data_IF_681577619081
#
_entry.id   IF_681577619081
#
_cell.length_a   1.000
_cell.length_b   1.000
_cell.length_c   1.000
_cell.angle_alpha   90.00
_cell.angle_beta   90.00
_cell.angle_gamma   90.00
#
_symmetry.space_group_name_H-M   'P 1'
#
loop_
_entity.id
_entity.type
_entity.pdbx_description
1 polymer ?
#
# COMPACT_ATOMS: atom_id res chain seq x y z
N UNK A 1 -29.19 9.99 30.39
CA UNK A 1 -27.66 10.41 29.79
C UNK A 1 -26.95 9.28 29.51
N UNK A 2 -27.20 8.11 30.47
CA UNK A 2 -26.02 6.90 30.53
C UNK A 2 -26.44 6.50 28.64
N UNK A 3 -27.55 6.55 28.63
CA UNK A 3 -27.85 5.33 27.36
C UNK A 3 -27.32 6.65 26.57
N UNK A 4 -27.03 7.40 26.43
CA UNK A 4 -26.45 8.38 25.34
C UNK A 4 -25.42 8.38 25.03
N UNK A 5 -24.19 8.27 26.32
CA UNK A 5 -22.91 8.04 26.32
C UNK A 5 -22.49 6.87 26.15
N UNK A 6 -23.05 5.88 26.28
CA UNK A 6 -23.15 4.54 25.68
C UNK A 6 -23.39 3.91 24.48
N UNK A 7 -24.14 4.91 23.89
CA UNK A 7 -24.07 4.82 22.34
C UNK A 7 -23.06 5.55 21.76
N UNK A 8 -22.67 6.71 22.35
CA UNK A 8 -21.31 7.37 21.39
C UNK A 8 -20.13 7.10 21.80
N UNK A 9 -19.85 6.16 22.82
CA UNK A 9 -18.79 5.34 23.30
C UNK A 9 -18.82 3.66 22.11
N UNK A 10 -19.75 3.45 21.88
CA UNK A 10 -19.96 2.11 21.04
C UNK A 10 -20.02 2.56 19.91
N UNK A 11 -20.19 3.85 19.07
CA UNK A 11 -19.91 4.12 17.92
C UNK A 11 -18.47 4.60 17.60
N UNK A 12 -18.01 5.37 18.65
CA UNK A 12 -16.36 5.08 18.76
C UNK A 12 -15.51 4.37 18.36
N UNK A 13 -15.79 3.00 18.94
CA UNK A 13 -15.26 1.93 19.58
C UNK A 13 -15.21 1.17 18.10
N UNK A 14 -16.53 1.12 17.53
CA UNK A 14 -16.86 0.72 16.09
C UNK A 14 -15.68 1.74 14.57
N UNK A 15 -15.72 2.63 14.99
CA UNK A 15 -14.70 3.75 14.22
C UNK A 15 -13.40 3.48 14.24
N UNK A 16 -12.84 3.43 15.38
CA UNK A 16 -11.40 2.73 15.65
C UNK A 16 -11.15 1.62 15.54
N UNK A 17 -12.06 0.87 15.23
CA UNK A 17 -11.78 -1.03 14.59
C UNK A 17 -11.75 -0.85 13.45
N UNK A 18 -12.53 -0.16 12.83
CA UNK A 18 -12.67 -0.36 11.41
C UNK A 18 -11.86 0.70 10.40
N UNK A 19 -11.54 1.76 11.38
CA UNK A 19 -9.82 2.12 11.02
C UNK A 19 -8.66 1.00 10.91
N UNK A 20 -8.74 0.80 11.95
CA UNK A 20 -7.67 -0.45 11.99
C UNK A 20 -7.77 -1.34 11.27
N UNK A 21 -8.57 -1.76 10.68
CA UNK A 21 -8.96 -2.61 9.60
C UNK A 21 -8.94 -2.30 8.39
N UNK A 22 -8.90 -1.34 7.88
CA UNK A 22 -8.55 -0.39 6.71
C UNK A 22 -7.14 -0.54 6.82
N UNK A 23 -6.44 -0.03 7.51
CA UNK A 23 -5.26 0.47 7.83
C UNK A 23 -4.29 -0.25 7.46
N UNK A 24 -4.31 -2.07 8.40
CA UNK A 24 -3.64 -2.78 7.98
C UNK A 24 -4.39 -3.90 6.80
N UNK A 25 -5.07 -3.54 6.69
CA UNK A 25 -5.64 -4.47 4.94
C UNK A 25 -5.32 -3.67 4.13
N UNK A 26 -5.24 -2.37 4.04
CA UNK A 26 -4.66 -1.94 2.68
C UNK A 26 -2.69 -2.44 2.86
N UNK A 27 -2.14 -2.85 3.92
CA UNK A 27 -1.28 -3.65 3.88
C UNK A 27 -1.19 -5.15 2.85
N UNK A 28 -2.25 -5.93 2.98
CA UNK A 28 -2.14 -6.92 2.84
C UNK A 28 -1.56 -7.38 0.93
N UNK A 29 -2.05 -6.46 0.09
CA UNK A 29 -1.49 -6.83 -0.94
C UNK A 29 0.45 -6.47 -0.65
N UNK A 30 0.87 -6.27 -0.58
CA UNK A 30 2.31 -5.97 -0.51
C UNK A 30 3.26 -6.87 0.69
N UNK A 31 2.03 -7.30 1.71
CA UNK A 31 2.55 -8.66 2.24
C UNK A 31 2.43 -9.81 1.92
N UNK A 32 1.49 -9.76 0.87
CA UNK A 32 1.36 -10.98 0.34
C UNK A 32 2.35 -11.40 -0.52
N UNK A 33 2.86 -10.41 -1.54
CA UNK A 33 4.06 -10.55 -2.24
C UNK A 33 5.28 -10.64 -1.13
N UNK A 34 5.62 -10.59 0.28
CA UNK A 34 6.53 -10.81 1.01
C UNK A 34 6.45 -12.56 1.81
N UNK A 35 5.28 -12.88 1.76
CA UNK A 35 4.85 -13.89 2.03
C UNK A 35 5.30 -14.83 1.05
N UNK A 36 5.42 -14.65 -0.40
CA UNK A 36 5.04 -15.35 -1.52
C UNK A 36 6.80 -15.81 -2.07
N UNK A 37 7.57 -14.65 -1.65
CA UNK A 37 9.25 -14.34 -2.32
C UNK A 37 9.86 -15.05 -0.68
N UNK A 38 9.15 -15.28 0.68
CA UNK A 38 9.85 -15.98 1.38
C UNK A 38 9.08 -17.75 1.69
N UNK A 39 8.80 -17.77 0.10
CA UNK A 39 7.88 -19.88 0.72
C UNK A 39 6.78 -19.79 1.44
N UNK A 40 6.68 -19.15 2.12
CA UNK A 40 5.09 -19.05 3.00
C UNK A 40 4.02 -19.61 2.36
N UNK A 41 3.36 -18.51 1.74
CA UNK A 41 2.44 -18.81 0.76
C UNK A 41 2.43 -18.60 -0.29
N UNK A 42 2.08 -19.11 -1.76
CA UNK A 42 1.80 -18.72 -3.13
C UNK A 42 1.06 -17.73 -2.87
N UNK A 43 1.83 -16.61 -3.68
CA UNK A 43 0.59 -15.21 -3.77
C UNK A 43 -0.48 -15.31 -4.45
N UNK A 44 -0.70 -16.32 -5.60
CA UNK A 44 -2.04 -16.86 -6.16
C UNK A 44 -3.07 -17.14 -4.43
N UNK A 45 -2.72 -17.72 -3.47
CA UNK A 45 -3.44 -18.54 -2.31
C UNK A 45 -3.76 -16.87 -1.44
N UNK A 46 -2.75 -16.31 -1.18
CA UNK A 46 -3.05 -14.73 -0.60
C UNK A 46 -4.15 -14.05 -1.66
N UNK A 47 -3.64 -13.77 -2.78
CA UNK A 47 -5.04 -13.49 -3.64
C UNK A 47 -6.28 -13.80 -3.22
N UNK A 48 -6.65 -15.27 -3.19
CA UNK A 48 -8.03 -15.76 -3.01
C UNK A 48 -8.33 -15.86 -1.56
N UNK A 49 -7.63 -15.84 -0.65
CA UNK A 49 -7.80 -16.00 0.70
C UNK A 49 -7.54 -15.23 1.21
N UNK A 50 -6.61 -13.52 1.06
CA UNK A 50 -7.00 -12.72 1.59
C UNK A 50 -7.01 -11.45 1.22
N UNK A 51 -6.18 -11.26 -0.33
CA UNK A 51 -6.47 -9.62 -0.94
C UNK A 51 -7.90 -9.56 -1.68
N UNK A 52 -8.55 -10.81 -2.31
CA UNK A 52 -10.10 -10.60 -2.17
C UNK A 52 -10.92 -10.74 -1.39
N UNK A 53 -10.77 -11.28 -0.19
CA UNK A 53 -11.69 -11.49 0.87
C UNK A 53 -11.64 -10.03 1.10
N UNK A 54 -10.34 -9.50 1.63
CA UNK A 54 -10.23 -7.92 2.14
C UNK A 54 -10.92 -6.61 1.08
N UNK A 55 -10.56 -6.74 0.10
CA UNK A 55 -11.34 -6.08 -1.17
C UNK A 55 -13.11 -5.92 -1.38
N UNK A 56 -13.67 -7.19 -0.98
CA UNK A 56 -15.29 -7.27 -0.52
C UNK A 56 -15.10 -6.89 0.70
N UNK A 57 -14.45 -6.61 2.00
CA UNK A 57 -14.66 -6.42 3.14
C UNK A 57 -14.53 -4.69 2.97
N UNK A 58 -13.75 -4.35 2.32
CA UNK A 58 -13.82 -3.16 1.97
C UNK A 58 -14.37 -2.33 1.49
N UNK A 59 -15.55 -3.07 0.55
CA UNK A 59 -15.93 -2.33 -0.30
C UNK A 59 -17.62 -2.16 0.53
N UNK A 60 -18.21 -3.54 1.28
CA UNK A 60 -19.12 -3.85 1.76
C UNK A 60 -19.17 -2.88 3.14
N UNK A 61 -18.07 -2.52 3.85
CA UNK A 61 -18.20 -2.03 4.90
C UNK A 61 -17.91 -0.31 4.43
N UNK A 62 -16.99 -0.01 3.10
CA UNK A 62 -17.12 1.89 2.63
C UNK A 62 -18.42 2.17 2.13
N UNK A 63 -19.61 0.63 1.71
CA UNK A 63 -20.77 1.44 1.60
C UNK A 63 -21.46 1.15 3.00
N UNK A 64 -21.26 0.48 3.68
CA UNK A 64 -22.10 0.81 4.96
C UNK A 64 -21.66 1.60 5.73
N UNK A 65 -20.71 2.24 5.65
CA UNK A 65 -20.31 3.79 6.53
C UNK A 65 -19.76 4.86 5.71
N UNK A 66 -20.78 5.24 4.79
CA UNK A 66 -19.79 5.87 4.27
C UNK A 66 -19.15 7.57 4.35
N UNK A 67 -19.34 7.88 5.81
CA UNK A 67 -18.05 8.77 6.11
C UNK A 67 -16.77 7.98 5.75
N UNK A 68 -16.39 6.89 6.21
CA UNK A 68 -15.24 6.51 6.14
C UNK A 68 -14.90 5.31 5.01
N UNK A 69 -15.82 5.43 4.10
CA UNK A 69 -16.03 4.93 2.96
C UNK A 69 -15.95 6.32 2.09
N UNK A 70 -16.04 8.09 1.89
CA UNK A 70 -15.02 8.13 1.15
C UNK A 70 -13.97 8.63 1.19
N UNK A 71 -13.41 8.66 2.29
CA UNK A 71 -12.07 8.55 2.93
C UNK A 71 -11.39 7.27 2.44
N UNK A 72 -12.10 6.14 2.18
CA UNK A 72 -11.26 4.92 1.41
C UNK A 72 -11.12 5.24 -0.07
N UNK A 73 -11.84 5.81 -0.55
CA UNK A 73 -11.93 6.08 -2.06
C UNK A 73 -11.37 7.13 -2.51
N UNK A 74 -11.17 8.27 -1.53
CA UNK A 74 -9.65 9.35 -1.52
C UNK A 74 -8.59 8.79 -1.51
N UNK A 75 -8.35 7.48 -0.38
CA UNK A 75 -7.04 6.78 -0.37
C UNK A 75 -6.78 5.78 -1.28
N UNK A 76 -7.79 5.51 -2.02
CA UNK A 76 -7.43 4.29 -3.07
C UNK A 76 -6.64 4.97 -4.64
N UNK A 77 -7.66 6.65 -4.22
CA UNK A 77 -7.29 7.13 -5.82
C UNK A 77 -5.61 7.78 -5.63
N UNK A 78 -5.61 8.58 -4.53
CA UNK A 78 -4.36 9.06 -4.22
C UNK A 78 -3.13 8.42 -4.22
N UNK A 79 -3.21 7.09 -3.78
CA UNK A 79 -2.54 5.59 -4.15
C UNK A 79 -2.47 5.82 -5.07
N UNK A 80 -2.93 5.07 -6.13
CA UNK A 80 -3.01 4.41 -7.38
C UNK A 80 -1.86 6.15 -8.26
N UNK A 81 -2.55 7.49 -8.01
CA UNK A 81 -1.98 8.38 -8.33
C UNK A 81 -0.46 8.24 -8.11
N UNK A 82 0.05 7.89 -7.02
CA UNK A 82 1.44 8.41 -6.14
C UNK A 82 2.14 7.19 -6.37
N UNK A 83 1.80 5.78 -7.14
CA UNK A 83 2.37 4.68 -7.51
C UNK A 83 2.72 5.16 -8.60
N UNK A 84 1.84 5.53 -9.98
CA UNK A 84 1.95 6.26 -10.75
C UNK A 84 3.23 7.19 -11.24
N UNK A 85 3.28 8.59 -10.05
CA UNK A 85 4.44 8.91 -9.90
C UNK A 85 5.76 8.61 -9.59
N UNK A 86 5.91 7.61 -8.94
CA UNK A 86 6.73 6.27 -8.19
C UNK A 86 7.31 5.29 -9.11
N UNK A 87 6.31 4.89 -10.20
CA UNK A 87 6.82 4.81 -11.78
C UNK A 87 7.49 5.21 -12.30
N UNK A 88 7.01 6.77 -12.71
CA UNK A 88 7.64 7.55 -13.65
C UNK A 88 9.15 8.05 -13.04
N UNK A 89 8.99 8.16 -12.22
CA UNK A 89 10.84 8.50 -11.26
C UNK A 89 11.57 7.08 -11.18
N UNK A 90 10.86 5.71 -11.30
CA UNK A 90 11.78 4.51 -11.75
C UNK A 90 12.54 4.51 -12.93
N UNK A 91 11.77 5.22 -14.12
CA UNK A 91 12.49 4.92 -15.67
C UNK A 91 13.88 5.31 -16.23
N UNK A 92 14.26 6.24 -14.70
CA UNK A 92 15.93 6.39 -15.31
C UNK A 92 16.62 5.85 -14.48
N UNK A 93 16.21 4.87 -13.66
CA UNK A 93 16.72 3.73 -12.83
C UNK A 93 16.93 2.28 -13.16
N UNK A 94 15.70 2.15 -14.48
CA UNK A 94 15.63 0.69 -15.11
C UNK A 94 16.50 0.99 -16.07
N UNK A 95 16.30 2.04 -17.02
CA UNK A 95 17.33 2.39 -18.09
C UNK A 95 18.61 2.05 -17.98
N UNK A 96 18.68 2.56 -16.26
CA UNK A 96 20.07 2.34 -16.04
C UNK A 96 20.70 1.17 -15.45
N UNK A 97 19.50 0.31 -15.38
CA UNK A 97 19.87 -1.61 -15.31
C UNK A 97 19.11 -2.02 -14.37
N UNK A 98 18.34 -1.23 -13.74
CA UNK A 98 17.68 -1.78 -12.64
C UNK A 98 16.31 -2.93 -13.54
N UNK A 99 16.67 -4.10 -12.65
CA UNK A 99 15.50 -4.70 -13.56
C UNK A 99 14.28 -4.52 -12.81
N UNK A 100 13.30 -5.15 -13.40
CA UNK A 100 11.90 -4.71 -13.09
C UNK A 100 11.03 -6.26 -13.16
N UNK A 101 10.77 -6.11 -11.84
CA UNK A 101 10.28 -7.29 -11.15
C UNK A 101 8.68 -7.46 -11.30
N UNK A 102 8.19 -6.63 -11.90
CA UNK A 102 6.76 -6.22 -11.27
C UNK A 102 5.99 -7.26 -13.10
N UNK A 103 6.44 -7.48 -14.00
CA UNK A 103 5.98 -8.88 -14.42
C UNK A 103 5.76 -9.92 -13.99
N UNK A 104 7.04 -10.06 -13.07
CA UNK A 104 6.74 -11.61 -12.61
C UNK A 104 6.01 -12.02 -11.52
N UNK A 105 5.05 -10.78 -10.89
CA UNK A 105 4.15 -10.77 -9.78
C UNK A 105 3.23 -11.43 -10.90
N UNK A 106 2.75 -10.54 -12.08
CA UNK A 106 1.75 -11.11 -12.96
C UNK A 106 1.73 -12.88 -13.26
N UNK A 107 3.03 -13.26 -12.65
CA UNK A 107 3.30 -14.94 -12.95
C UNK A 107 2.81 -15.52 -11.76
N UNK A 108 3.10 -15.02 -10.67
CA UNK A 108 3.08 -15.36 -9.17
C UNK A 108 1.56 -15.88 -8.81
N UNK A 109 0.90 -14.47 -9.04
CA UNK A 109 -0.80 -14.52 -9.07
C UNK A 109 -1.61 -15.86 -9.83
N UNK A 110 -0.73 -15.99 -10.86
CA UNK A 110 -1.52 -17.48 -11.64
C UNK A 110 -0.59 -18.39 -11.38
N UNK A 111 0.42 -18.86 -10.18
CA UNK A 111 0.91 -19.54 -10.45
C UNK A 111 1.70 -20.43 -11.09
N UNK A 112 2.16 -19.50 -11.94
CA UNK A 112 2.90 -19.30 -12.88
C UNK A 112 4.17 -19.08 -13.33
N UNK A 113 5.70 -19.61 -14.07
CA UNK A 113 6.72 -18.82 -14.26
C UNK A 113 6.64 -17.79 -15.24
N UNK A 114 5.82 -17.68 -16.15
CA UNK A 114 5.41 -17.19 -17.18
C UNK A 114 5.42 -15.53 -16.28
N UNK A 115 6.13 -14.45 -17.18
CA UNK A 115 5.62 -13.24 -16.74
C UNK A 115 4.86 -12.64 -17.29
N UNK A 116 4.19 -11.82 -17.26
CA UNK A 116 2.68 -11.37 -16.85
C UNK A 116 2.51 -9.81 -16.83
N UNK A 117 2.88 -8.94 -17.67
CA UNK A 117 2.57 -7.75 -16.85
C UNK A 117 1.67 -6.92 -17.04
N UNK A 118 0.67 -6.96 -17.76
CA UNK A 118 -0.64 -6.63 -16.98
C UNK A 118 -0.93 -6.69 -15.58
N UNK A 119 -1.06 -8.21 -15.53
CA UNK A 119 -1.50 -8.34 -13.98
C UNK A 119 -0.23 -8.28 -12.92
N UNK A 120 0.46 -7.87 -13.37
CA UNK A 120 2.12 -7.57 -12.34
C UNK A 120 1.65 -5.91 -12.05
N UNK A 121 1.28 -5.62 -13.32
CA UNK A 121 1.00 -3.81 -13.01
C UNK A 121 -0.37 -3.51 -12.16
N UNK A 122 -1.41 -4.37 -12.95
CA UNK A 122 -3.03 -4.09 -11.84
C UNK A 122 -2.35 -4.53 -10.58
N UNK A 123 -1.86 -5.80 -9.64
CA UNK A 123 -0.90 -5.93 -8.60
C UNK A 123 -0.80 -4.72 -7.85
N UNK A 124 0.42 -4.23 -8.60
CA UNK A 124 1.27 -2.66 -8.21
C UNK A 124 -0.15 -0.98 -8.01
N UNK A 125 -0.83 -1.21 -9.00
CA UNK A 125 -1.44 -0.04 -8.43
C UNK A 125 -2.28 -0.07 -8.18
N UNK A 126 -3.22 -1.10 -8.06
CA UNK A 126 -4.57 -1.65 -7.70
C UNK A 126 -4.21 -1.91 -5.76
N UNK A 127 -3.54 -2.91 -6.31
CA UNK A 127 -3.38 -3.86 -4.97
C UNK A 127 -2.44 -2.92 -3.82
N UNK A 128 -1.00 -2.89 -4.31
CA UNK A 128 -0.19 -2.48 -3.43
C UNK A 128 -0.24 -1.08 -3.16
N UNK A 129 -0.61 -0.09 -4.64
CA UNK A 129 -0.54 1.47 -4.46
C UNK A 129 -2.07 1.87 -3.80
N UNK A 130 -2.86 1.42 -4.27
CA UNK A 130 -4.65 1.84 -3.99
C UNK A 130 -4.78 1.02 -2.13
N UNK A 131 -3.64 -0.09 -2.18
CA UNK A 131 -4.51 -0.41 -0.45
C UNK A 131 -3.22 0.37 0.16
N UNK A 132 -2.12 0.92 0.05
CA UNK A 132 -1.30 1.47 1.17
C UNK A 132 -1.43 2.93 0.83
N UNK A 133 -3.00 3.72 -0.01
CA UNK A 133 -3.07 4.84 0.01
C UNK A 133 -4.03 4.59 0.95
N UNK A 134 -5.35 3.40 0.68
CA UNK A 134 -6.34 3.60 2.09
C UNK A 134 -5.82 3.65 3.33
N UNK A 135 -4.73 2.91 3.76
CA UNK A 135 -4.13 2.44 4.60
C UNK A 135 -3.85 4.28 5.02
N UNK A 136 -2.67 5.17 4.57
CA UNK A 136 -2.16 6.22 4.87
C UNK A 136 -3.30 7.36 4.99
N UNK A 137 -4.46 7.30 4.64
CA UNK A 137 -5.46 8.35 4.50
C UNK A 137 -6.66 7.79 5.18
N UNK A 138 -6.48 6.98 5.95
CA UNK A 138 -7.69 6.50 7.01
C UNK A 138 -6.63 6.40 8.03
N UNK A 139 -5.33 6.34 8.01
CA UNK A 139 -4.14 6.52 9.43
C UNK A 139 -4.33 8.10 9.50
N UNK A 140 -4.22 9.20 8.69
CA UNK A 140 -4.52 10.68 8.97
C UNK A 140 -5.54 11.11 9.41
N UNK A 141 -7.06 10.23 9.62
CA UNK A 141 -7.86 10.90 9.96
C UNK A 141 -7.80 10.05 11.46
N UNK A 142 -7.42 9.63 11.89
CA UNK A 142 -6.94 8.94 13.08
C UNK A 142 -6.41 9.62 13.95
N UNK A 143 -4.85 9.90 13.14
CA UNK A 143 -3.75 11.03 13.93
C UNK A 143 -4.64 12.31 13.97
N UNK A 144 -6.01 12.79 13.98
CA UNK A 144 -6.72 13.78 14.08
C UNK A 144 -6.17 15.13 13.81
N UNK A 145 -4.73 15.31 12.94
CA UNK A 145 -3.89 16.35 13.09
C UNK A 145 -3.44 16.56 11.57
N UNK A 146 -4.17 17.54 10.87
CA UNK A 146 -3.70 18.39 9.81
C UNK A 146 -2.30 18.88 9.20
N UNK A 147 -1.37 18.76 10.63
CA UNK A 147 0.01 19.54 10.87
C UNK A 147 0.95 18.67 9.86
N UNK A 148 1.68 19.05 9.32
CA UNK A 148 2.65 18.52 8.61
C UNK A 148 2.00 17.17 7.43
N UNK A 149 1.23 17.24 7.04
CA UNK A 149 0.90 16.23 6.11
C UNK A 149 1.86 15.89 4.97
N UNK A 150 2.92 16.89 4.61
CA UNK A 150 4.11 16.38 3.61
C UNK A 150 4.84 15.43 4.04
N UNK A 151 5.40 15.88 5.29
CA UNK A 151 6.05 15.23 6.41
C UNK A 151 5.46 13.65 6.60
N UNK A 152 4.35 13.70 7.08
CA UNK A 152 3.28 12.55 7.27
C UNK A 152 3.78 11.71 5.79
N UNK A 153 3.68 11.92 5.07
CA UNK A 153 3.89 11.13 3.84
C UNK A 153 4.79 10.99 3.60
N UNK A 154 5.97 11.73 3.75
CA UNK A 154 7.19 11.18 3.45
C UNK A 154 8.04 10.15 4.05
N UNK A 155 7.48 10.60 5.31
CA UNK A 155 7.86 9.51 7.19
C UNK A 155 7.16 7.72 6.61
N UNK A 156 5.84 8.18 5.77
CA UNK A 156 5.21 6.73 5.47
C UNK A 156 5.80 6.31 4.15
N UNK A 157 6.48 6.91 3.38
CA UNK A 157 7.00 6.62 2.03
C UNK A 157 8.41 5.93 2.41
N UNK A 158 8.81 6.16 3.26
CA UNK A 158 10.39 5.87 3.90
C UNK A 158 10.45 4.42 5.21
N UNK A 159 8.85 4.53 5.85
CA UNK A 159 8.36 3.12 6.53
C UNK A 159 8.64 1.61 5.89
N UNK A 160 7.62 2.14 4.43
CA UNK A 160 7.53 1.21 3.60
C UNK A 160 8.84 0.76 2.43
N UNK A 161 9.68 1.81 2.16
CA UNK A 161 11.21 1.30 1.67
C UNK A 161 12.07 1.30 2.91
N UNK A 162 12.08 1.17 4.38
CA UNK A 162 12.48 0.47 5.09
C UNK A 162 11.84 -1.14 5.44
N UNK A 163 10.90 -1.18 5.36
CA UNK A 163 10.44 -2.42 5.12
C UNK A 163 10.45 -3.52 3.73
N UNK A 164 10.52 -2.61 3.21
CA UNK A 164 11.29 -3.24 1.52
C UNK A 164 12.72 -3.95 1.93
N UNK A 165 13.42 -2.71 2.27
CA UNK A 165 14.97 -3.12 2.52
C UNK A 165 15.30 -4.34 3.44
N UNK A 166 14.45 -3.89 4.48
CA UNK A 166 15.05 -4.89 5.66
C UNK A 166 14.60 -6.85 5.14
N UNK A 167 13.49 -6.69 4.27
CA UNK A 167 13.33 -8.10 3.55
C UNK A 167 14.16 -8.26 3.02
N UNK A 168 14.52 -7.57 1.75
CA UNK A 168 15.86 -7.76 0.89
C UNK A 168 17.02 -8.18 1.12
N UNK A 169 17.55 -7.24 2.71
CA UNK A 169 18.40 -7.31 3.48
C UNK A 169 19.01 -8.43 3.91
N UNK A 170 17.82 -8.84 4.64
CA UNK A 170 17.87 -10.75 5.33
C UNK A 170 17.80 -12.06 4.89
N UNK A 171 16.84 -11.77 3.32
CA UNK A 171 16.93 -13.01 3.03
C UNK A 171 17.00 -12.44 0.98
N UNK A 172 17.99 -13.55 1.28
CA UNK A 172 18.81 -13.78 -0.10
C UNK A 172 18.18 -13.81 -1.29
N UNK A 173 16.78 -15.24 -1.13
CA UNK A 173 15.82 -15.58 -1.56
C UNK A 173 14.77 -14.41 -2.16
N UNK A 174 14.64 -13.37 -1.57
CA UNK A 174 13.39 -12.25 -2.25
C UNK A 174 14.73 -11.07 -3.08
N UNK A 175 15.91 -10.96 -2.88
CA UNK A 175 16.79 -10.04 -3.72
C UNK A 175 16.50 -11.48 -5.37
N UNK A 176 16.67 -12.83 -5.17
CA UNK A 176 16.77 -13.60 -6.50
C UNK A 176 15.40 -12.99 -7.27
N UNK A 177 14.22 -13.25 -6.72
CA UNK A 177 12.85 -12.99 -6.71
C UNK A 177 12.49 -11.54 -7.62
N UNK A 178 12.62 -10.56 -6.63
CA UNK A 178 12.79 -9.12 -6.66
C UNK A 178 13.43 -8.20 -7.38
N UNK A 179 14.75 -8.20 -6.91
CA UNK A 179 15.96 -7.70 -7.66
C UNK A 179 16.65 -7.58 -6.30
N UNK A 180 18.10 -7.72 -6.68
CA UNK A 180 19.38 -7.19 -5.99
C UNK A 180 19.86 -6.20 -5.59
N UNK A 181 20.47 -5.94 -4.51
CA UNK A 181 20.31 -4.41 -3.53
C UNK A 181 21.77 -4.15 -4.44
N UNK A 182 21.51 -2.90 -5.11
CA UNK A 182 23.28 -2.62 -5.79
C UNK A 182 22.87 -0.99 -5.54
N UNK A 183 23.60 0.15 -5.44
CA UNK A 183 23.34 1.18 -5.67
C UNK A 183 22.48 1.96 -6.42
N UNK A 184 22.43 1.56 -7.62
CA UNK A 184 20.75 1.82 -8.18
C UNK A 184 19.77 1.42 -8.39
N UNK A 185 19.70 0.43 -7.53
CA UNK A 185 18.60 0.03 -7.25
C UNK A 185 18.34 0.18 -5.89
N UNK A 186 18.79 0.62 -5.16
CA UNK A 186 19.01 0.78 -3.97
C UNK A 186 18.68 2.43 -4.36
N UNK A 187 18.97 3.27 -4.51
CA UNK A 187 18.78 4.73 -5.04
C UNK A 187 17.71 5.03 -5.56
N UNK A 188 17.31 3.86 -6.81
CA UNK A 188 15.63 4.02 -7.35
C UNK A 188 14.90 3.91 -6.47
N UNK A 189 15.00 2.72 -6.04
CA UNK A 189 13.92 2.44 -4.65
C UNK A 189 13.45 3.26 -3.83
N UNK A 190 14.17 3.94 -2.95
CA UNK A 190 14.23 5.15 -2.04
C UNK A 190 13.23 6.17 -2.67
N UNK A 191 13.95 6.98 -4.24
CA UNK A 191 13.41 8.16 -4.46
C UNK A 191 11.81 7.83 -4.94
N UNK A 192 11.64 6.67 -5.57
CA UNK A 192 10.35 6.17 -5.50
C UNK A 192 9.37 6.21 -4.29
N UNK A 193 9.99 5.61 -3.32
CA UNK A 193 9.13 5.40 -2.11
C UNK A 193 9.09 7.12 -1.35
N UNK A 194 10.25 7.78 -1.22
CA UNK A 194 9.87 9.62 -1.08
C UNK A 194 8.91 10.08 -2.15
N UNK A 195 9.10 9.78 -3.54
CA UNK A 195 8.35 10.36 -4.20
C UNK A 195 6.64 10.21 -4.04
N UNK A 196 6.59 8.83 -3.79
CA UNK A 196 5.16 8.13 -3.33
C UNK A 196 4.69 9.12 -2.11
N UNK A 197 5.31 8.63 -0.92
CA UNK A 197 4.68 9.84 0.35
C UNK A 197 4.80 10.99 0.12
N UNK A 198 5.57 11.74 -0.26
CA UNK A 198 5.05 12.69 -0.63
C UNK A 198 4.12 13.05 -1.67
N UNK A 199 3.88 12.38 -2.52
CA UNK A 199 2.58 12.54 -3.32
C UNK A 199 1.25 12.37 -2.64
N UNK A 200 1.39 11.27 -1.98
CA UNK A 200 0.46 11.35 -0.61
C UNK A 200 0.55 12.30 0.09
N UNK A 201 1.17 12.59 0.71
CA UNK A 201 1.30 13.54 2.17
C UNK A 201 0.73 15.23 1.11
N UNK A 202 0.64 15.10 -0.10
CA UNK A 202 0.43 16.16 -0.78
C UNK A 202 -1.19 16.84 -0.89
N UNK A 203 -1.19 15.61 -1.42
CA UNK A 203 -2.78 14.64 -2.04
C UNK A 203 -3.30 15.25 -0.69
N UNK A 204 -3.08 14.91 0.53
CA UNK A 204 -4.09 14.54 1.86
C UNK A 204 -4.31 16.11 1.96
N UNK A 205 -3.04 16.92 2.06
CA UNK A 205 -3.19 18.55 2.74
C UNK A 205 -4.13 18.98 1.72
N UNK A 206 -3.91 18.82 0.38
CA UNK A 206 -5.49 19.47 -0.29
C UNK A 206 -6.66 18.93 0.33
N UNK A 207 -6.84 17.57 0.43
CA UNK A 207 -7.81 16.96 0.94
C UNK A 207 -8.69 17.48 2.11
N UNK A 208 -7.31 17.32 3.79
CA UNK A 208 -8.22 17.47 4.81
C UNK A 208 -7.15 18.73 5.42
N UNK A 209 -6.45 19.65 4.77
CA UNK A 209 -6.12 21.14 4.87
C UNK A 209 -7.24 21.99 4.66
N UNK A 210 -7.57 22.29 5.68
CA UNK A 210 -8.52 24.13 5.95
C UNK A 210 -7.12 24.54 6.09
#
# INVERSE_FOLDING_TARGET
MKALVQTQSLNKLSQGSLALLFTFGGFFPVCSIILHCLGILPLQQCLLFLVVPVLILFITLGIKFPSIGKTVVMGFVAGIISVFLYDLSRVPYILAGWSDFIPKIGGWVTNTDEKNALLGYTWRYIGNGGGMGIAFFILMTQLNNNKHLILKGLLFGLFIFTGLMLVLFFFEQTQAMMFKITPVSFTGSITGHIIYGLSLGFIAKRTFGK
#
